data_IF_880650785487
#
_entry.id   IF_880650785487
#
_cell.length_a   1.000
_cell.length_b   1.000
_cell.length_c   1.000
_cell.angle_alpha   90.00
_cell.angle_beta   90.00
_cell.angle_gamma   90.00
#
_symmetry.space_group_name_H-M   'P 1'
#
loop_
_entity.id
_entity.type
_entity.pdbx_description
1 polymer ?
#
# COMPACT_ATOMS: atom_id res chain seq x y z
N UNK A 1 3.55 34.27 18.83
CA UNK A 1 3.95 33.17 17.49
C UNK A 1 5.31 32.16 17.32
N UNK A 2 5.81 31.98 18.78
CA UNK A 2 6.73 30.71 19.24
C UNK A 2 6.24 29.57 18.74
N UNK A 3 4.86 29.39 20.35
CA UNK A 3 4.06 28.08 20.31
C UNK A 3 4.00 27.15 18.96
N UNK A 4 3.23 27.93 17.79
CA UNK A 4 2.49 27.15 17.07
C UNK A 4 4.09 26.76 16.17
N UNK A 5 4.74 27.27 15.51
CA UNK A 5 5.81 26.54 14.70
C UNK A 5 6.71 25.73 15.82
N UNK A 6 6.86 25.56 17.08
CA UNK A 6 7.16 24.68 17.70
C UNK A 6 6.23 23.49 17.85
N UNK A 7 5.45 23.39 17.68
CA UNK A 7 4.38 22.52 17.13
C UNK A 7 4.16 21.79 16.24
N UNK A 8 4.73 22.28 14.87
CA UNK A 8 4.82 22.02 13.63
C UNK A 8 6.05 21.48 13.73
N UNK A 9 6.80 21.77 13.97
CA UNK A 9 8.28 20.85 13.70
C UNK A 9 8.16 19.58 14.75
N UNK A 10 7.66 19.53 15.89
CA UNK A 10 7.10 17.80 16.46
C UNK A 10 6.19 16.93 15.81
N UNK A 11 5.39 17.54 15.26
CA UNK A 11 4.16 16.40 14.29
C UNK A 11 5.05 15.26 13.41
N UNK A 12 5.63 15.22 12.84
CA UNK A 12 6.16 14.20 12.27
C UNK A 12 6.85 13.29 12.90
N UNK A 13 7.77 14.07 14.22
CA UNK A 13 7.95 12.97 15.22
C UNK A 13 6.80 11.70 15.83
N UNK A 14 6.05 12.55 16.45
CA UNK A 14 4.48 12.26 16.70
C UNK A 14 3.78 11.12 15.71
N UNK A 15 3.46 11.71 14.57
CA UNK A 15 3.11 10.74 13.47
C UNK A 15 3.94 9.46 13.66
N UNK A 16 5.54 9.95 13.62
CA UNK A 16 6.22 8.52 13.39
C UNK A 16 6.31 7.26 14.62
N UNK A 17 5.76 7.68 15.36
CA UNK A 17 5.45 6.72 16.78
C UNK A 17 4.17 5.99 16.47
N UNK A 18 3.03 6.10 15.14
CA UNK A 18 2.15 5.11 15.21
C UNK A 18 2.55 3.97 14.25
N UNK A 19 2.87 2.98 14.90
CA UNK A 19 3.03 1.73 14.44
C UNK A 19 2.40 1.38 13.49
N UNK A 20 2.58 0.82 11.94
CA UNK A 20 1.80 0.71 11.11
C UNK A 20 1.95 -0.74 9.97
N UNK A 21 1.54 -1.61 10.04
CA UNK A 21 1.68 -2.54 8.81
C UNK A 21 2.01 -1.92 7.68
N UNK A 22 3.13 -2.64 6.69
CA UNK A 22 3.61 -1.99 5.41
C UNK A 22 2.57 -2.98 4.32
N UNK A 23 1.79 -2.28 3.14
CA UNK A 23 1.11 -3.07 2.38
C UNK A 23 2.09 -2.92 1.03
N UNK A 24 2.29 -3.18 -0.28
CA UNK A 24 2.42 -3.44 -1.41
C UNK A 24 1.36 -2.53 -2.16
N UNK A 25 0.82 -1.88 -2.58
CA UNK A 25 -0.17 -0.98 -3.72
C UNK A 25 0.46 -1.68 -5.01
N UNK A 26 -0.30 -2.37 -5.98
CA UNK A 26 -0.19 -2.37 -7.25
C UNK A 26 -0.84 -1.87 -8.39
N UNK A 27 -0.19 -1.33 -9.37
CA UNK A 27 -1.80 -1.48 -9.97
C UNK A 27 -0.92 -1.56 -11.93
N UNK A 28 -1.78 -2.61 -12.60
CA UNK A 28 -1.87 -2.69 -14.27
C UNK A 28 -2.02 -0.99 -14.90
N UNK A 29 -1.08 -0.63 -15.18
CA UNK A 29 -1.30 0.87 -16.31
C UNK A 29 -0.54 0.24 -17.86
N UNK A 30 -1.16 -0.30 -18.53
CA UNK A 30 -1.53 -0.58 -20.10
C UNK A 30 0.33 -1.27 -20.09
N UNK A 31 0.94 -0.16 -20.11
CA UNK A 31 2.44 -0.75 -20.86
C UNK A 31 3.59 -0.98 -19.76
N UNK A 32 2.82 -0.44 -18.17
CA UNK A 32 3.61 -0.58 -17.29
C UNK A 32 2.94 -1.10 -16.33
N UNK A 33 3.90 -1.42 -15.00
CA UNK A 33 2.99 -2.11 -13.80
C UNK A 33 3.63 -1.12 -12.34
N UNK A 34 2.63 -0.94 -12.06
CA UNK A 34 3.03 0.30 -10.91
C UNK A 34 2.90 -0.36 -9.37
N UNK A 35 3.78 -0.09 -8.79
CA UNK A 35 4.25 -0.24 -7.48
C UNK A 35 4.49 0.75 -6.21
N UNK A 36 3.76 1.03 -4.83
CA UNK A 36 4.58 1.68 -4.26
C UNK A 36 4.14 0.82 -2.87
N UNK A 37 4.47 0.86 -2.11
CA UNK A 37 4.23 0.52 -0.40
C UNK A 37 3.92 2.13 0.47
N UNK A 38 2.99 1.33 0.66
CA UNK A 38 1.96 1.97 1.47
C UNK A 38 1.84 1.91 3.17
N UNK A 39 1.90 2.79 4.04
CA UNK A 39 1.82 2.05 5.81
C UNK A 39 0.49 2.76 5.82
N UNK A 40 -0.21 3.53 5.09
CA UNK A 40 -1.68 4.46 5.80
C UNK A 40 -2.67 3.72 5.06
N UNK A 41 -2.87 2.21 5.71
CA UNK A 41 -4.08 1.24 4.99
C UNK A 41 -4.76 0.80 6.31
N UNK A 42 -5.88 0.83 6.08
CA UNK A 42 -7.10 0.62 6.97
C UNK A 42 -8.01 -0.40 6.53
N UNK A 43 -8.91 -1.80 7.04
CA UNK A 43 -9.60 -2.02 7.04
C UNK A 43 -10.76 -1.08 7.31
N UNK A 44 -12.00 -0.87 6.68
CA UNK A 44 -13.05 0.06 7.12
C UNK A 44 -14.23 -0.72 7.35
N UNK A 45 -14.59 -1.62 6.48
CA UNK A 45 -15.54 -2.35 6.50
C UNK A 45 -16.34 -3.86 6.32
N UNK A 46 -17.16 -4.68 6.48
CA UNK A 46 -17.22 -6.19 6.24
C UNK A 46 -17.95 -6.17 5.27
N UNK A 47 -19.16 -5.37 5.40
CA UNK A 47 -19.97 -4.95 4.71
C UNK A 47 -21.33 -3.95 4.31
N UNK A 48 -20.27 -3.20 3.14
CA UNK A 48 -19.60 -4.16 1.97
C UNK A 48 -18.38 -3.73 2.04
N UNK A 49 -17.47 -4.91 1.98
CA UNK A 49 -16.08 -5.28 2.33
C UNK A 49 -15.60 -3.93 1.44
N UNK A 50 -15.21 -3.25 2.53
CA UNK A 50 -14.44 -1.66 1.80
C UNK A 50 -12.72 -1.28 2.92
N UNK A 51 -12.02 -1.32 1.76
CA UNK A 51 -10.59 -0.56 3.13
C UNK A 51 -10.47 0.45 2.43
N UNK A 52 -9.36 1.56 2.74
CA UNK A 52 -9.02 2.60 2.99
C UNK A 52 -7.46 3.00 2.70
N UNK A 53 -6.69 3.28 1.92
CA UNK A 53 -5.53 4.32 2.40
C UNK A 53 -5.38 5.52 1.88
N UNK A 54 -4.23 6.12 2.03
CA UNK A 54 -3.73 7.17 1.26
C UNK A 54 -2.46 7.36 0.65
N UNK A 55 -2.55 8.26 -0.09
CA UNK A 55 -1.43 8.10 -1.60
C UNK A 55 -0.77 9.95 -0.97
N UNK A 56 0.33 10.39 -1.25
CA UNK A 56 0.79 11.45 -1.87
C UNK A 56 -0.03 11.86 -2.91
N UNK A 57 -1.07 13.31 -3.42
CA UNK A 57 -1.63 13.63 -4.25
C UNK A 57 -1.07 14.11 -5.60
N UNK A 58 0.39 14.66 -5.47
CA UNK A 58 1.39 14.54 -6.59
C UNK A 58 2.03 13.16 -7.30
N UNK A 59 1.98 11.89 -6.64
CA UNK A 59 2.36 11.41 -6.83
C UNK A 59 1.96 10.33 -7.23
N UNK A 60 2.16 9.56 -8.54
CA UNK A 60 1.99 8.54 -10.17
C UNK A 60 1.03 7.40 -9.48
N UNK A 61 1.46 6.65 -8.69
CA UNK A 61 -0.57 6.06 -8.39
C UNK A 61 -1.53 6.81 -8.03
N UNK A 62 -1.17 8.14 -7.34
CA UNK A 62 -2.44 8.84 -7.02
C UNK A 62 -2.90 9.55 -8.51
N UNK A 63 -1.92 10.09 -9.17
CA UNK A 63 -2.08 10.58 -10.78
C UNK A 63 -3.35 9.08 -11.40
N UNK A 64 -2.59 8.07 -11.74
CA UNK A 64 -3.91 6.67 -11.92
C UNK A 64 -4.85 6.42 -11.77
N UNK A 65 -5.06 6.19 -10.21
CA UNK A 65 -6.12 5.76 -9.83
C UNK A 65 -7.05 7.04 -9.55
N UNK A 66 -6.48 8.32 -9.78
CA UNK A 66 -7.64 9.54 -9.85
C UNK A 66 -7.95 9.61 -11.69
N UNK A 67 -7.41 8.57 -12.45
CA UNK A 67 -7.83 8.86 -13.87
C UNK A 67 -9.72 8.32 -14.14
N UNK A 68 -10.47 9.22 -14.84
CA UNK A 68 -11.81 8.61 -14.85
C UNK A 68 -11.61 7.52 -16.08
N UNK A 69 -12.04 6.11 -15.50
CA UNK A 69 -12.23 4.74 -15.90
C UNK A 69 -13.45 4.01 -16.27
N UNK A 70 -13.72 3.33 -17.13
CA UNK A 70 -14.69 2.27 -17.48
C UNK A 70 -13.94 1.53 -17.75
N UNK A 71 -14.29 0.08 -16.68
CA UNK A 71 -14.92 0.09 -15.30
C UNK A 71 -13.90 1.02 -14.45
N UNK A 72 -14.46 0.84 -13.13
CA UNK A 72 -13.82 1.80 -12.39
C UNK A 72 -12.36 1.19 -11.89
N UNK A 73 -11.30 2.01 -11.60
CA UNK A 73 -9.52 1.55 -11.32
C UNK A 73 -10.06 0.34 -10.44
N UNK A 74 -9.00 -0.68 -10.97
CA UNK A 74 -8.62 -1.46 -10.12
C UNK A 74 -7.18 -2.11 -9.67
N UNK A 75 -6.66 -2.27 -8.31
CA UNK A 75 -5.11 -2.77 -7.99
C UNK A 75 -4.58 -3.42 -7.11
N UNK A 76 -4.01 -4.11 -6.67
CA UNK A 76 -3.82 -4.99 -5.70
C UNK A 76 -3.32 -4.46 -4.92
N UNK A 77 -3.60 -5.16 -3.28
CA UNK A 77 -2.55 -4.55 -2.37
C UNK A 77 -1.86 -5.80 -1.48
N UNK A 78 -0.78 -6.21 -1.63
CA UNK A 78 -0.47 -7.53 -0.73
C UNK A 78 0.10 -6.78 0.60
N UNK A 79 -0.51 -7.61 2.00
CA UNK A 79 0.36 -7.27 3.25
C UNK A 79 1.41 -7.83 3.17
N UNK A 80 2.34 -6.94 3.48
CA UNK A 80 4.14 -7.29 3.48
C UNK A 80 3.99 -8.69 5.25
N UNK A 81 4.98 -9.25 4.82
CA UNK A 81 5.44 -10.09 5.72
C UNK A 81 6.54 -9.61 5.95
N UNK A 82 7.64 -9.83 7.18
CA UNK A 82 8.55 -9.15 7.63
C UNK A 82 9.89 -9.76 6.88
N UNK A 83 9.67 -10.87 6.16
CA UNK A 83 10.99 -11.41 5.17
C UNK A 83 10.69 -10.42 3.96
N UNK A 84 9.85 -10.04 3.57
CA UNK A 84 9.81 -9.01 2.18
C UNK A 84 10.15 -7.51 2.66
N UNK A 85 11.14 -7.18 3.80
CA UNK A 85 12.32 -5.99 3.94
C UNK A 85 12.72 -5.46 3.00
N UNK A 86 13.24 -6.09 2.08
CA UNK A 86 13.83 -5.92 1.07
C UNK A 86 13.22 -5.29 0.20
N UNK A 87 12.18 -6.20 -0.15
CA UNK A 87 11.13 -5.59 -1.43
C UNK A 87 10.69 -4.47 -1.00
N UNK A 88 10.02 -4.17 0.26
CA UNK A 88 9.38 -2.87 0.43
C UNK A 88 10.57 -1.05 0.35
N UNK A 89 11.75 -1.86 0.78
CA UNK A 89 12.47 -1.25 0.14
C UNK A 89 12.83 -0.75 -1.36
N UNK A 90 12.66 -1.91 -1.79
CA UNK A 90 12.52 -1.21 -3.28
C UNK A 90 11.38 -0.26 -3.48
N UNK A 91 10.14 -1.02 -3.23
CA UNK A 91 8.94 0.10 -3.94
C UNK A 91 9.09 1.62 -2.63
N UNK A 92 9.83 1.45 -1.83
CA UNK A 92 9.59 2.97 -1.52
C UNK A 92 10.46 4.01 -1.99
N UNK A 93 11.52 3.45 -2.71
CA UNK A 93 12.71 4.41 -3.16
C UNK A 93 12.03 5.40 -4.32
N UNK A 94 12.55 6.27 -4.32
CA UNK A 94 12.32 7.36 -5.06
C UNK A 94 12.72 6.97 -6.30
N UNK A 95 12.45 7.65 -7.85
CA UNK A 95 12.94 6.82 -9.38
C UNK A 95 12.58 5.41 -9.30
N UNK A 96 11.41 4.39 -8.59
CA UNK A 96 11.76 3.14 -8.60
C UNK A 96 11.52 2.94 -10.30
N UNK A 97 12.28 1.49 -10.54
CA UNK A 97 11.56 1.13 -12.15
C UNK A 97 10.36 0.68 -11.58
N UNK A 98 9.65 -0.20 -12.81
CA UNK A 98 8.47 -0.45 -13.12
C UNK A 98 8.06 -1.83 -11.95
N UNK A 99 7.26 -1.80 -11.49
CA UNK A 99 6.84 -2.92 -10.62
C UNK A 99 6.95 -4.48 -11.36
N UNK A 100 7.23 -4.49 -12.71
CA UNK A 100 7.29 -5.31 -13.46
C UNK A 100 9.10 -5.69 -13.15
N UNK A 101 9.56 -5.08 -13.42
CA UNK A 101 11.09 -4.74 -13.21
C UNK A 101 11.75 -5.90 -11.68
N UNK A 102 10.97 -4.77 -11.15
CA UNK A 102 11.37 -4.94 -9.46
C UNK A 102 10.91 -6.27 -8.99
N UNK A 103 9.87 -7.16 -9.48
CA UNK A 103 9.15 -8.00 -9.21
C UNK A 103 10.03 -9.05 -10.21
N UNK A 104 11.09 -8.74 -10.74
CA UNK A 104 11.78 -10.15 -11.80
C UNK A 104 12.58 -10.52 -10.96
N UNK A 105 12.29 -11.80 -10.52
CA UNK A 105 12.85 -12.91 -9.76
C UNK A 105 12.06 -13.17 -8.48
N UNK A 106 11.11 -12.15 -8.51
CA UNK A 106 10.39 -12.68 -7.48
C UNK A 106 9.53 -13.33 -7.43
N UNK A 107 9.14 -14.40 -6.69
CA UNK A 107 7.33 -15.19 -7.09
C UNK A 107 6.24 -14.49 -7.19
N UNK A 108 5.56 -14.40 -7.76
CA UNK A 108 4.10 -13.61 -7.96
C UNK A 108 3.35 -13.75 -9.37
N UNK A 109 1.80 -13.69 -8.92
CA UNK A 109 1.18 -13.87 -10.04
C UNK A 109 0.26 -12.54 -10.59
N UNK A 110 -0.43 -12.27 -11.31
CA UNK A 110 -1.18 -11.37 -11.88
C UNK A 110 -2.88 -11.97 -11.51
N UNK A 111 -3.18 -10.75 -10.67
CA UNK A 111 -4.86 -10.28 -10.30
C UNK A 111 -5.91 -10.64 -11.42
N UNK A 112 -6.11 -11.76 -11.06
CA UNK A 112 -7.39 -12.07 -11.86
C UNK A 112 -8.37 -10.73 -12.60
N UNK A 113 -9.07 -10.01 -11.25
CA UNK A 113 -9.79 -9.33 -11.28
C UNK A 113 -9.47 -7.82 -11.76
N UNK A 114 -7.96 -7.53 -11.05
CA UNK A 114 -7.23 -6.09 -11.07
C UNK A 114 -6.45 -6.22 -12.32
N UNK A 115 -5.58 -7.35 -12.71
CA UNK A 115 -4.72 -7.19 -13.80
C UNK A 115 -3.43 -7.42 -13.03
N UNK A 116 -3.32 -6.67 -11.59
CA UNK A 116 -2.03 -6.39 -11.17
C UNK A 116 -1.14 -7.41 -10.75
N UNK A 117 0.05 -7.03 -10.49
CA UNK A 117 1.22 -7.69 -10.10
C UNK A 117 0.95 -8.29 -8.52
N UNK A 118 0.94 -9.47 -7.83
CA UNK A 118 1.06 -10.13 -7.05
C UNK A 118 2.05 -10.82 -6.03
N UNK A 119 3.10 -10.14 -5.59
CA UNK A 119 3.91 -10.77 -4.95
C UNK A 119 3.60 -12.24 -3.91
N UNK A 120 3.98 -13.24 -3.89
CA UNK A 120 3.79 -14.38 -3.07
C UNK A 120 4.88 -14.11 -1.36
N UNK A 121 4.65 -14.66 -0.89
CA UNK A 121 4.88 -14.42 0.37
C UNK A 121 4.41 -13.58 1.56
N UNK A 122 3.81 -12.95 0.77
CA UNK A 122 3.05 -11.71 1.72
C UNK A 122 1.94 -12.76 2.78
N UNK A 123 1.55 -11.57 3.94
CA UNK A 123 0.66 -12.52 4.83
C UNK A 123 -1.09 -12.80 3.83
N UNK A 124 -1.40 -11.61 3.30
CA UNK A 124 -2.56 -11.73 2.51
C UNK A 124 -2.90 -10.89 1.34
N UNK A 125 -3.06 -11.08 0.10
CA UNK A 125 -3.66 -9.82 -0.86
C UNK A 125 -4.87 -10.01 -1.22
N UNK A 126 -5.43 -8.96 -1.73
CA UNK A 126 -6.21 -8.08 -1.88
C UNK A 126 -6.45 -7.50 -3.02
N UNK A 127 -7.41 -7.60 -3.97
CA UNK A 127 -7.59 -7.27 -5.17
C UNK A 127 -8.95 -6.30 -5.11
N UNK A 128 -8.89 -4.80 -5.21
CA UNK A 128 -9.84 -3.87 -5.27
C UNK A 128 -10.07 -3.00 -6.41
N UNK A 129 -11.42 -2.34 -5.60
CA UNK A 129 -11.94 -1.52 -6.77
C UNK A 129 -12.14 -0.35 -6.55
N UNK A 130 -11.50 1.01 -6.78
CA UNK A 130 -11.82 1.79 -6.42
C UNK A 130 -13.18 2.84 -6.33
N UNK A 131 -13.89 2.85 -5.11
CA UNK A 131 -15.69 3.42 -5.22
C UNK A 131 -15.13 5.09 -4.82
N UNK A 132 -14.06 5.47 -3.99
CA UNK A 132 -14.62 7.10 -3.59
C UNK A 132 -13.04 7.29 -3.50
N UNK A 133 -12.48 8.69 -4.05
CA UNK A 133 -11.43 9.38 -3.58
C UNK A 133 -11.58 11.13 -3.02
N UNK A 134 -10.87 11.06 -2.21
CA UNK A 134 -11.36 12.25 -1.29
C UNK A 134 -9.96 13.02 -0.68
N UNK A 135 -9.70 14.29 -1.28
CA UNK A 135 -8.83 15.30 -1.27
C UNK A 135 -8.97 15.40 0.52
N UNK A 136 -7.21 15.33 0.95
CA UNK A 136 -7.19 15.17 2.32
C UNK A 136 -5.47 16.10 2.56
N UNK A 137 -5.71 17.19 2.69
CA UNK A 137 -4.18 17.98 2.53
C UNK A 137 -3.16 17.91 1.21
N UNK A 138 -2.03 17.76 1.58
CA UNK A 138 -1.09 16.89 0.44
C UNK A 138 -1.77 15.35 0.28
N UNK A 139 -2.68 14.73 0.24
CA UNK A 139 -2.57 13.14 0.00
C UNK A 139 -3.74 13.26 -0.73
N UNK A 140 -4.23 12.19 -1.01
CA UNK A 140 -4.93 11.24 -1.24
C UNK A 140 -5.61 10.28 -0.70
N UNK A 141 -6.46 10.38 -0.18
CA UNK A 141 -7.72 9.14 0.75
C UNK A 141 -8.26 8.44 -0.73
N UNK A 142 -8.06 6.85 -0.60
CA UNK A 142 -8.81 6.17 -1.77
C UNK A 142 -9.59 5.17 -0.89
N UNK A 143 -10.60 4.83 -1.09
CA UNK A 143 -11.98 3.97 -0.36
C UNK A 143 -11.90 3.18 -1.66
N UNK A 144 -12.21 2.04 -0.94
CA UNK A 144 -11.56 1.04 -2.01
C UNK A 144 -12.70 -0.53 -1.80
N UNK A 145 -13.66 -0.79 -2.51
CA UNK A 145 -14.76 -2.26 -2.28
C UNK A 145 -13.36 -3.21 -2.80
N UNK A 146 -13.16 -4.25 -1.49
CA UNK A 146 -12.92 -5.43 -2.23
C UNK A 146 -13.48 -6.48 -3.20
N UNK A 147 -12.73 -7.07 -4.43
CA UNK A 147 -13.61 -7.48 -5.24
C UNK A 147 -13.10 -9.08 -4.98
N UNK A 148 -11.85 -9.29 -4.33
CA UNK A 148 -11.15 -10.48 -4.77
C UNK A 148 -10.45 -10.77 -3.45
N UNK A 149 -9.94 -12.14 -2.77
CA UNK A 149 -8.98 -12.29 -2.11
C UNK A 149 -7.92 -13.87 -2.75
N UNK A 150 -7.02 -12.83 -3.51
CA UNK A 150 -6.11 -14.38 -4.05
C UNK A 150 -5.34 -15.18 -2.96
N UNK A 151 -4.75 -14.20 -1.86
CA UNK A 151 -4.57 -15.47 -0.78
C UNK A 151 -4.33 -14.70 0.80
N UNK A 152 -4.57 -15.60 1.19
CA UNK A 152 -4.60 -15.58 2.95
C UNK A 152 -3.44 -16.75 3.35
N UNK A 153 -2.02 -16.47 3.75
CA UNK A 153 -1.11 -17.14 4.44
C UNK A 153 -1.80 -17.57 5.91
N UNK A 154 -1.16 -18.98 6.40
CA UNK A 154 -1.68 -19.66 7.55
C UNK A 154 -0.69 -19.04 8.69
N UNK A 155 0.33 -18.64 8.32
CA UNK A 155 1.59 -18.12 9.55
C UNK A 155 2.56 -16.87 8.17
N UNK A 156 3.22 -16.03 9.88
CA UNK A 156 3.89 -15.22 9.37
C UNK A 156 3.79 -13.94 9.99
N UNK A 157 5.11 -13.44 10.37
CA UNK A 157 5.12 -12.26 10.61
C UNK A 157 4.76 -11.11 9.73
N UNK A 158 4.32 -9.79 10.34
CA UNK A 158 3.95 -8.85 9.53
C UNK A 158 4.91 -8.07 9.53
N UNK A 159 5.31 -7.30 8.39
CA UNK A 159 5.93 -5.63 8.29
C UNK A 159 5.85 -4.84 8.73
N UNK A 160 6.45 -4.01 10.16
CA UNK A 160 5.99 -3.10 10.71
C UNK A 160 6.89 -1.63 10.33
N UNK A 161 6.44 -0.63 9.95
CA UNK A 161 7.11 0.38 10.08
C UNK A 161 6.67 1.52 11.07
N UNK A 162 7.91 2.00 12.28
CA UNK A 162 7.67 2.26 13.44
C UNK A 162 8.96 3.09 13.65
N UNK A 163 8.40 4.51 13.34
CA UNK A 163 9.96 5.63 13.67
C UNK A 163 10.62 5.68 12.56
N UNK A 164 10.23 5.11 11.36
CA UNK A 164 10.90 5.54 10.29
C UNK A 164 11.70 4.25 10.14
N UNK A 165 11.79 2.95 10.87
CA UNK A 165 12.21 1.72 10.93
C UNK A 165 11.46 0.58 10.74
N UNK A 166 11.90 -0.74 10.31
CA UNK A 166 11.30 -1.89 10.24
C UNK A 166 11.51 -2.55 11.82
N UNK A 167 10.71 -2.66 13.16
CA UNK A 167 11.53 -3.60 13.78
C UNK A 167 10.58 -5.32 13.40
N UNK A 168 11.38 -5.98 14.48
CA UNK A 168 10.48 -7.09 14.61
C UNK A 168 9.88 -7.22 15.70
N UNK A 169 8.97 -7.82 15.60
CA UNK A 169 8.07 -8.34 16.67
C UNK A 169 8.42 -9.33 17.94
N UNK A 170 8.87 -9.16 18.56
CA UNK A 170 9.20 -10.57 19.58
C UNK A 170 7.67 -11.24 20.14
N UNK A 171 8.04 -12.78 19.65
CA UNK A 171 6.11 -13.06 20.25
C UNK A 171 4.96 -12.97 19.65
N UNK A 172 5.82 -12.89 18.41
CA UNK A 172 4.17 -13.23 17.30
C UNK A 172 4.55 -14.75 17.02
N UNK A 173 3.87 -15.31 17.95
CA UNK A 173 3.90 -17.27 17.64
C UNK A 173 2.74 -17.45 17.78
#
# INVERSE_FOLDING_TARGET
MSDSEDQTAELPTALSAWAAGVTLLTIADGRDDIGTTVSAFMPVSLDPPLIVFSLIADSYPAEVLSRPSLPAQRFAVTQLSSAQKLLAGQFAAAGRPSARLVLDGVPHVRGQASGALIPSGGLAALECSVSRRVPAGDHLLVISAVVGVPYVAEAGDPLIRFRGRYPVIDGAR
#
